data_IF_608870722223
#
_entry.id   IF_608870722223
#
_cell.length_a   1.000
_cell.length_b   1.000
_cell.length_c   1.000
_cell.angle_alpha   90.00
_cell.angle_beta   90.00
_cell.angle_gamma   90.00
#
_symmetry.space_group_name_H-M   'P 1'
#
loop_
_entity.id
_entity.type
_entity.pdbx_description
1 polymer ?
#
# COMPACT_ATOMS: atom_id res chain seq x y z
N UNK A 1 -0.44 13.45 20.62
CA UNK A 1 -0.52 12.16 21.13
C UNK A 1 -0.57 11.60 20.02
N UNK A 2 -0.44 10.45 19.43
CA UNK A 2 -0.15 9.81 18.25
C UNK A 2 -1.37 8.72 18.02
N UNK A 3 -2.31 8.50 19.20
CA UNK A 3 -3.53 7.57 19.33
C UNK A 3 -4.24 7.83 18.20
N UNK A 4 -4.67 9.19 17.73
CA UNK A 4 -5.48 9.80 16.65
C UNK A 4 -4.55 10.00 15.53
N UNK A 5 -3.86 9.53 15.36
CA UNK A 5 -2.62 10.11 13.78
C UNK A 5 -3.29 9.81 12.17
N UNK A 6 -4.60 10.06 11.88
CA UNK A 6 -4.44 9.73 10.61
C UNK A 6 -3.42 10.94 9.92
N UNK A 7 -2.78 9.88 8.78
CA UNK A 7 -1.46 10.61 7.80
C UNK A 7 -2.30 11.79 6.92
N UNK A 8 -2.24 12.52 6.96
CA UNK A 8 -2.51 13.65 5.58
C UNK A 8 -2.20 13.24 4.44
N UNK A 9 -3.04 12.56 3.78
CA UNK A 9 -3.35 11.69 2.13
C UNK A 9 -2.87 13.01 1.24
N UNK A 10 -3.56 14.46 1.34
CA UNK A 10 -2.85 15.38 0.13
C UNK A 10 -1.86 15.81 0.83
N UNK A 11 -1.46 16.06 1.65
CA UNK A 11 0.22 16.06 1.95
C UNK A 11 1.19 15.16 1.35
N UNK A 12 0.63 13.81 1.07
CA UNK A 12 1.22 13.05 0.51
C UNK A 12 1.00 12.92 -1.04
N UNK A 13 0.41 13.19 -1.44
CA UNK A 13 -0.29 13.12 -3.03
C UNK A 13 0.38 14.36 -3.30
N UNK A 14 0.48 15.63 -2.69
CA UNK A 14 1.51 16.62 -2.89
C UNK A 14 2.39 16.98 -3.08
N UNK A 15 3.59 16.10 -2.49
CA UNK A 15 4.81 15.87 -1.96
C UNK A 15 4.51 14.91 -3.50
N UNK A 16 4.40 13.82 -3.84
CA UNK A 16 4.81 13.11 -5.05
C UNK A 16 4.44 13.71 -6.27
N UNK A 17 3.31 14.16 -6.33
CA UNK A 17 3.47 15.07 -7.37
C UNK A 17 4.15 16.12 -7.93
N UNK A 18 5.02 16.70 -6.60
CA UNK A 18 6.03 17.39 -6.41
C UNK A 18 7.33 17.06 -7.05
N UNK A 19 7.51 15.49 -6.72
CA UNK A 19 8.79 14.84 -7.03
C UNK A 19 8.68 14.73 -8.86
N UNK A 20 7.38 14.60 -9.27
CA UNK A 20 7.09 13.45 -10.87
C UNK A 20 6.62 15.34 -11.54
N UNK A 21 6.93 16.16 -11.16
CA UNK A 21 6.51 17.75 -11.85
C UNK A 21 5.13 18.05 -12.19
N UNK A 22 4.21 17.35 -11.65
CA UNK A 22 2.89 17.42 -12.07
C UNK A 22 2.19 18.10 -10.87
N UNK A 23 2.07 18.89 -9.95
CA UNK A 23 0.99 19.40 -8.84
C UNK A 23 -0.07 20.37 -9.12
N UNK A 24 0.26 20.85 -10.55
CA UNK A 24 -0.97 21.75 -11.07
C UNK A 24 -2.06 20.90 -11.91
N UNK A 25 -2.07 19.14 -11.70
CA UNK A 25 -2.35 18.00 -12.44
C UNK A 25 -2.79 17.34 -11.39
N UNK A 26 -4.55 16.56 -11.41
CA UNK A 26 -4.38 15.45 -11.24
C UNK A 26 -3.69 14.03 -11.98
N UNK A 27 -2.73 13.93 -11.62
CA UNK A 27 -1.90 13.18 -12.69
C UNK A 27 -1.82 11.54 -12.41
N UNK A 28 -1.87 11.59 -11.22
CA UNK A 28 -1.49 10.35 -10.15
C UNK A 28 -0.24 10.08 -9.77
N UNK A 29 0.08 9.14 -8.91
CA UNK A 29 1.74 9.12 -8.62
C UNK A 29 2.17 7.74 -8.82
N UNK A 30 3.81 7.25 -8.62
CA UNK A 30 4.26 6.50 -8.42
C UNK A 30 4.31 5.87 -6.98
N UNK A 31 4.18 5.04 -6.84
CA UNK A 31 3.90 4.45 -4.98
C UNK A 31 5.13 4.70 -4.54
N UNK A 32 6.25 4.00 -4.97
CA UNK A 32 7.95 4.88 -4.87
C UNK A 32 8.29 5.90 -4.41
N UNK A 33 7.62 6.84 -5.21
CA UNK A 33 8.20 8.67 -4.98
C UNK A 33 7.50 9.06 -3.93
N UNK A 34 5.74 7.87 -3.38
CA UNK A 34 5.65 8.34 -2.35
C UNK A 34 6.17 8.32 -1.01
N UNK A 35 6.54 7.08 -0.85
CA UNK A 35 7.56 6.04 -0.18
C UNK A 35 8.90 7.07 -0.10
N UNK A 36 9.58 7.55 -0.95
CA UNK A 36 10.45 8.32 -0.78
C UNK A 36 10.63 9.57 -0.17
N UNK A 37 9.05 10.49 -0.26
CA UNK A 37 8.98 11.86 0.21
C UNK A 37 8.14 11.17 1.44
N UNK A 38 7.53 10.34 1.70
CA UNK A 38 7.64 10.10 3.23
C UNK A 38 8.30 9.65 3.92
N UNK A 39 9.58 9.34 3.65
CA UNK A 39 11.23 8.77 3.85
C UNK A 39 11.86 10.24 4.11
N UNK A 40 12.00 10.99 3.05
CA UNK A 40 12.71 12.22 3.44
C UNK A 40 12.15 13.77 4.22
N UNK A 41 10.55 13.49 4.05
CA UNK A 41 10.26 15.18 4.14
C UNK A 41 9.21 14.54 5.34
N UNK A 42 8.47 13.43 5.49
CA UNK A 42 8.01 13.02 6.44
C UNK A 42 6.38 12.87 5.93
N UNK A 43 5.51 12.63 7.25
CA UNK A 43 4.09 13.12 6.94
C UNK A 43 3.60 13.93 8.42
N UNK A 44 1.97 14.85 8.39
CA UNK A 44 1.43 15.20 8.98
C UNK A 44 0.31 14.59 9.09
N UNK A 45 -0.27 15.17 10.23
CA UNK A 45 -1.63 14.49 10.75
C UNK A 45 -2.43 15.17 9.47
N UNK A 46 -3.43 14.48 9.12
CA UNK A 46 -4.97 14.87 8.14
C UNK A 46 -5.55 16.03 8.99
N UNK A 47 -5.43 16.34 10.55
CA UNK A 47 -6.05 17.45 11.19
C UNK A 47 -4.82 18.48 11.23
N UNK A 48 -4.08 18.72 10.48
CA UNK A 48 -3.03 19.87 10.10
C UNK A 48 -3.33 20.09 8.81
N UNK A 49 -3.30 19.25 7.72
CA UNK A 49 -3.51 19.62 6.14
C UNK A 49 -4.61 18.41 5.93
N UNK A 50 -5.97 19.06 5.96
CA UNK A 50 -7.11 18.10 5.67
C UNK A 50 -7.22 17.63 3.98
N UNK A 51 -7.54 16.59 3.94
CA UNK A 51 -8.47 16.10 2.71
C UNK A 51 -9.84 16.43 2.13
N UNK A 52 -9.41 17.34 1.25
CA UNK A 52 -10.69 18.08 0.22
C UNK A 52 -10.37 17.71 -1.21
N UNK A 53 -11.28 16.69 -2.25
CA UNK A 53 -10.92 16.39 -2.63
C UNK A 53 -11.85 17.58 -4.07
N UNK A 54 -12.26 18.68 -3.57
CA UNK A 54 -12.48 19.60 -4.36
C UNK A 54 -11.30 19.92 -5.47
N UNK A 55 -11.40 20.89 -6.71
CA UNK A 55 -10.36 20.72 -8.07
C UNK A 55 -9.28 21.62 -7.94
N UNK A 56 -8.94 22.30 -6.97
CA UNK A 56 -8.18 23.12 -6.43
C UNK A 56 -7.22 23.46 -5.36
N UNK A 57 -7.54 22.24 -4.18
CA UNK A 57 -7.10 21.71 -3.24
C UNK A 57 -5.77 20.99 -3.45
N UNK A 58 -5.69 20.37 -3.87
CA UNK A 58 -4.69 19.07 -4.37
C UNK A 58 -3.57 19.92 -5.20
N UNK A 59 -4.04 21.10 -5.62
CA UNK A 59 -2.71 21.73 -6.57
C UNK A 59 -2.06 22.92 -4.92
N UNK A 60 -2.39 23.05 -4.03
CA UNK A 60 -1.97 23.73 -3.32
C UNK A 60 -1.14 23.24 -2.47
N UNK A 61 0.45 23.81 -2.33
CA UNK A 61 1.58 23.67 -1.49
C UNK A 61 1.55 23.70 0.28
N UNK A 62 1.65 22.59 0.59
CA UNK A 62 1.58 22.48 2.26
C UNK A 62 2.17 23.97 2.75
N UNK A 63 1.82 24.44 4.23
CA UNK A 63 2.51 25.06 4.49
C UNK A 63 3.60 24.79 5.51
N UNK A 64 4.43 25.50 5.65
CA UNK A 64 5.51 25.33 6.34
C UNK A 64 5.58 24.82 7.87
N UNK A 65 4.29 24.86 8.64
CA UNK A 65 4.06 24.42 9.64
C UNK A 65 3.17 22.53 9.50
N UNK A 66 3.11 22.16 8.34
CA UNK A 66 2.47 20.77 7.93
C UNK A 66 3.85 20.13 7.98
N UNK A 67 4.94 20.85 7.64
CA UNK A 67 6.40 20.34 6.84
C UNK A 67 7.23 19.95 8.35
N UNK A 68 7.23 20.85 9.19
CA UNK A 68 7.82 20.71 10.58
C UNK A 68 7.10 19.49 10.97
N UNK A 69 6.14 19.55 11.24
CA UNK A 69 5.03 18.50 11.69
C UNK A 69 5.63 17.67 11.25
N UNK A 70 5.52 17.34 9.78
CA UNK A 70 5.63 16.06 9.05
C UNK A 70 6.88 15.53 9.77
N UNK A 71 8.14 16.59 9.66
CA UNK A 71 9.54 15.95 9.91
C UNK A 71 9.82 14.81 11.47
N UNK A 72 8.76 14.98 12.10
CA UNK A 72 8.77 14.00 13.39
C UNK A 72 8.18 12.62 13.52
N UNK A 73 7.54 12.46 11.83
CA UNK A 73 7.12 11.19 11.68
C UNK A 73 7.39 10.76 9.92
N UNK A 74 8.59 10.18 9.94
CA UNK A 74 9.10 9.64 8.44
C UNK A 74 8.95 8.18 8.49
N UNK A 75 8.97 7.77 7.33
CA UNK A 75 9.10 6.34 6.62
C UNK A 75 10.64 6.17 7.13
N UNK A 76 11.16 5.43 7.87
CA UNK A 76 12.70 5.09 8.18
C UNK A 76 13.05 3.86 7.12
N UNK A 77 12.47 3.14 6.99
CA UNK A 77 12.81 2.06 6.14
C UNK A 77 11.50 1.16 5.60
N UNK A 78 11.56 1.16 3.82
CA UNK A 78 11.10 0.57 3.15
C UNK A 78 11.62 -0.53 2.08
N UNK A 79 11.11 -2.07 1.79
CA UNK A 79 11.29 -2.49 0.85
C UNK A 79 10.10 -3.23 -0.06
N UNK A 80 11.03 -3.81 -1.72
CA UNK A 80 10.08 -4.82 -2.16
C UNK A 80 10.04 -5.82 -1.55
N UNK A 81 8.39 -5.96 -1.61
CA UNK A 81 7.43 -7.40 -1.63
C UNK A 81 8.04 -8.29 -2.53
N UNK A 82 8.89 -9.26 -2.62
CA UNK A 82 8.91 -10.17 -3.79
C UNK A 82 7.39 -10.84 -4.39
N UNK A 83 6.89 -10.41 -5.44
CA UNK A 83 5.68 -11.31 -6.20
C UNK A 83 5.75 -12.94 -6.40
N UNK A 84 5.69 -13.04 -5.08
CA UNK A 84 5.79 -14.42 -4.55
C UNK A 84 4.78 -14.99 -3.56
N UNK A 85 3.73 -15.69 -3.58
CA UNK A 85 2.80 -16.26 -2.70
C UNK A 85 3.28 -15.80 -1.23
N UNK A 86 4.40 -16.78 -1.07
CA UNK A 86 4.56 -17.16 0.41
C UNK A 86 5.59 -16.13 0.98
N UNK A 87 6.32 -14.92 0.06
CA UNK A 87 6.58 -13.85 0.49
C UNK A 87 5.87 -13.16 1.00
N UNK A 88 4.93 -12.41 0.44
CA UNK A 88 3.75 -12.14 0.39
C UNK A 88 2.73 -12.10 1.50
N UNK A 89 2.60 -13.53 1.82
CA UNK A 89 2.08 -14.22 3.06
C UNK A 89 2.64 -13.42 4.38
N UNK A 90 4.16 -13.91 4.26
CA UNK A 90 5.03 -13.74 5.01
C UNK A 90 5.36 -12.40 5.65
N UNK A 91 5.05 -11.51 5.00
CA UNK A 91 5.15 -10.02 5.08
C UNK A 91 4.39 -9.85 6.25
N UNK A 92 2.97 -9.94 5.48
CA UNK A 92 1.52 -10.24 6.55
C UNK A 92 1.63 -10.56 7.64
N UNK A 93 2.24 -11.82 7.93
CA UNK A 93 2.62 -12.35 8.96
C UNK A 93 3.51 -11.69 9.69
N UNK A 94 4.18 -11.22 9.01
CA UNK A 94 5.42 -10.45 10.29
C UNK A 94 4.97 -9.51 10.96
N UNK A 95 3.34 -8.97 10.40
CA UNK A 95 2.80 -7.84 10.57
C UNK A 95 3.24 -6.68 9.71
N UNK A 96 3.69 -6.55 8.53
CA UNK A 96 4.00 -5.69 7.75
C UNK A 96 2.43 -5.42 6.33
N UNK A 97 1.49 -4.83 6.49
CA UNK A 97 0.75 -4.59 5.35
C UNK A 97 1.96 -3.99 4.40
N UNK A 98 1.25 -4.30 3.20
CA UNK A 98 2.28 -4.05 1.81
C UNK A 98 1.64 -3.25 0.83
N UNK A 99 1.37 -1.99 0.48
CA UNK A 99 0.97 -1.23 -0.79
C UNK A 99 1.37 -2.18 -2.32
N UNK A 100 0.14 -1.74 -3.18
CA UNK A 100 0.70 -2.45 -4.17
C UNK A 100 -0.10 -1.64 -5.51
N UNK A 101 0.15 -1.96 -6.88
CA UNK A 101 -0.53 -1.27 -8.08
C UNK A 101 -1.07 -2.40 -8.42
N UNK A 102 -2.39 -2.04 -9.25
CA UNK A 102 -2.93 -3.12 -9.73
C UNK A 102 -3.54 -2.51 -11.46
N UNK A 103 -3.93 -3.07 -11.89
CA UNK A 103 -4.41 -3.52 -13.19
C UNK A 103 -6.22 -3.14 -12.71
N UNK A 104 -6.88 -2.33 -13.49
CA UNK A 104 -8.47 -2.00 -12.76
C UNK A 104 -8.91 -2.61 -13.70
N UNK A 105 -9.87 -3.42 -13.97
CA UNK A 105 -10.77 -4.52 -15.15
C UNK A 105 -12.19 -3.97 -15.16
N UNK A 106 -12.95 -3.99 -15.94
CA UNK A 106 -14.33 -3.91 -16.17
C UNK A 106 -15.11 -4.55 -14.77
N UNK A 107 -14.57 -6.03 -14.78
CA UNK A 107 -15.36 -7.29 -14.00
C UNK A 107 -15.02 -6.51 -12.37
N UNK A 108 -14.14 -5.78 -11.90
CA UNK A 108 -13.94 -5.13 -11.00
C UNK A 108 -14.81 -4.01 -10.85
N UNK A 109 -15.34 -3.42 -11.83
CA UNK A 109 -16.66 -2.25 -11.40
C UNK A 109 -18.18 -2.79 -11.27
N UNK A 110 -17.97 -3.87 -11.06
CA UNK A 110 -19.88 -4.34 -11.12
C UNK A 110 -19.97 -4.19 -9.90
N UNK A 111 -21.64 -3.87 -9.81
CA UNK A 111 -22.44 -3.77 -8.71
C UNK A 111 -22.20 -4.75 -7.57
N UNK A 112 -22.06 -5.63 -7.97
CA UNK A 112 -22.06 -7.21 -7.45
C UNK A 112 -20.52 -6.91 -6.42
N UNK A 113 -19.37 -6.42 -6.91
CA UNK A 113 -17.62 -6.55 -6.69
C UNK A 113 -18.18 -5.16 -5.15
N UNK A 114 -18.52 -4.14 -6.15
CA UNK A 114 -19.62 -2.71 -5.12
C UNK A 114 -20.03 -3.43 -4.29
N UNK A 115 -20.94 -4.30 -4.11
CA UNK A 115 -21.24 -4.37 -2.84
C UNK A 115 -21.01 -5.61 -1.81
N UNK A 116 -19.95 -6.44 -2.60
CA UNK A 116 -19.52 -7.75 -1.68
C UNK A 116 -17.85 -7.78 -1.20
N UNK A 117 -17.05 -6.63 -2.44
CA UNK A 117 -15.77 -6.78 -2.18
C UNK A 117 -14.95 -7.99 -2.73
N UNK A 118 -16.38 -8.80 -3.21
CA UNK A 118 -15.52 -10.31 -4.02
C UNK A 118 -14.89 -10.16 -5.45
N UNK A 119 -13.42 -9.74 -5.25
CA UNK A 119 -13.40 -10.12 -7.22
C UNK A 119 -13.12 -10.97 -7.69
N UNK A 120 -12.90 -11.12 -8.81
CA UNK A 120 -13.05 -11.94 -9.85
C UNK A 120 -11.45 -11.79 -10.46
N UNK A 121 -11.17 -13.62 -10.95
CA UNK A 121 -10.44 -13.23 -11.71
C UNK A 121 -10.89 -12.77 -13.86
N UNK A 122 -9.83 -11.94 -14.25
CA UNK A 122 -10.27 -11.34 -15.39
C UNK A 122 -11.02 -12.12 -16.52
N UNK A 123 -11.84 -11.81 -16.94
CA UNK A 123 -12.73 -12.21 -17.78
C UNK A 123 -12.77 -11.97 -19.29
N UNK A 124 -13.02 -13.06 -20.35
CA UNK A 124 -12.71 -12.84 -21.58
C UNK A 124 -13.05 -11.61 -22.64
N UNK A 125 -14.33 -11.25 -22.12
CA UNK A 125 -14.34 -9.46 -22.19
C UNK A 125 -13.94 -7.99 -21.56
N UNK A 126 -13.19 -8.45 -20.52
CA UNK A 126 -12.77 -7.77 -19.79
C UNK A 126 -12.15 -6.45 -20.11
N UNK A 127 -12.00 -5.20 -20.21
CA UNK A 127 -11.43 -3.84 -20.61
C UNK A 127 -10.63 -3.66 -19.42
N UNK A 128 -9.69 -2.85 -19.64
CA UNK A 128 -8.33 -2.52 -18.84
C UNK A 128 -8.84 -1.11 -18.56
N UNK A 129 -9.42 -0.53 -17.41
CA UNK A 129 -9.88 1.00 -17.08
C UNK A 129 -9.62 1.85 -16.59
N UNK A 130 -8.01 1.39 -15.55
CA UNK A 130 -6.59 2.09 -15.41
C UNK A 130 -6.10 1.45 -14.67
N UNK A 131 -5.18 2.12 -13.54
CA UNK A 131 -4.45 1.29 -12.48
C UNK A 131 -4.61 2.10 -11.13
N UNK A 132 -4.81 1.03 -10.67
CA UNK A 132 -5.19 1.34 -8.77
C UNK A 132 -4.31 1.15 -7.93
N UNK A 133 -3.71 1.66 -6.87
CA UNK A 133 -3.10 1.64 -5.82
C UNK A 133 -3.99 1.16 -4.15
N UNK A 134 -3.67 0.27 -3.59
CA UNK A 134 -3.97 -0.07 -2.46
C UNK A 134 -3.18 -1.06 -1.35
N UNK A 135 -3.75 -1.16 -0.44
CA UNK A 135 -3.10 -1.87 1.15
C UNK A 135 -3.95 -3.12 1.12
N UNK A 136 -2.62 -4.40 1.05
CA UNK A 136 -2.63 -5.76 1.61
C UNK A 136 -2.14 -5.93 2.72
N UNK A 137 -3.51 -6.42 3.24
CA UNK A 137 -3.62 -6.30 4.87
C UNK A 137 -4.56 -7.22 5.86
N UNK A 138 -3.79 -8.77 4.97
CA UNK A 138 -4.54 -10.15 5.18
C UNK A 138 -4.50 -10.83 4.18
N UNK A 139 -4.52 -11.94 4.77
CA UNK A 139 -4.95 -13.49 3.46
C UNK A 139 -5.78 -14.66 4.28
N UNK A 140 -6.62 -15.28 3.33
CA UNK A 140 -7.36 -16.12 3.67
C UNK A 140 -7.32 -17.00 2.82
N UNK A 141 -6.27 -18.53 3.06
CA UNK A 141 -6.51 -19.43 2.52
C UNK A 141 -7.44 -20.48 2.22
N UNK A 142 -8.41 -20.29 2.98
CA UNK A 142 -10.08 -21.21 2.90
C UNK A 142 -10.25 -20.62 1.84
N UNK A 143 -9.99 -19.15 1.59
CA UNK A 143 -10.77 -18.24 0.07
C UNK A 143 -9.90 -18.29 -0.50
N UNK A 144 -8.19 -18.76 -0.62
CA UNK A 144 -7.37 -18.22 -1.90
C UNK A 144 -7.27 -16.60 -2.26
N UNK A 145 -7.09 -15.88 -0.95
CA UNK A 145 -7.38 -14.41 -1.64
C UNK A 145 -6.70 -13.45 -0.25
N UNK A 146 -5.73 -12.54 -0.77
CA UNK A 146 -5.46 -11.83 0.25
C UNK A 146 -6.71 -10.64 0.45
N UNK A 147 -6.82 -10.04 1.73
CA UNK A 147 -7.68 -9.13 2.17
C UNK A 147 -7.02 -7.63 1.77
N UNK A 148 -7.73 -7.04 1.06
CA UNK A 148 -7.07 -5.70 0.81
C UNK A 148 -8.11 -4.72 1.01
N UNK A 149 -7.73 -3.43 1.43
CA UNK A 149 -8.02 -2.09 1.62
C UNK A 149 -8.10 -0.75 0.42
N UNK A 150 -9.46 -0.59 0.39
CA UNK A 150 -9.63 0.31 -0.76
C UNK A 150 -9.56 1.69 -0.27
N UNK A 151 -9.77 2.40 -0.92
CA UNK A 151 -10.04 4.05 -0.87
C UNK A 151 -11.12 4.79 -1.52
N UNK A 152 -12.12 4.15 -1.49
CA UNK A 152 -13.73 4.40 -1.28
C UNK A 152 -14.55 4.28 -0.68
N UNK A 153 -14.01 4.48 0.35
CA UNK A 153 -15.16 4.75 1.70
C UNK A 153 -15.74 3.14 2.31
N UNK A 154 -16.20 3.70 3.29
CA UNK A 154 -16.79 2.36 3.64
C UNK A 154 -18.23 2.02 3.13
N UNK A 155 -18.68 2.68 2.38
CA UNK A 155 -19.86 1.80 1.54
C UNK A 155 -19.53 0.96 -0.10
N UNK A 156 -18.36 1.54 -0.07
CA UNK A 156 -18.21 0.04 -1.00
C UNK A 156 -17.41 -1.06 -0.73
N UNK A 157 -17.81 -2.06 -1.28
CA UNK A 157 -17.02 -3.51 -1.04
C UNK A 157 -17.50 -4.36 0.42
N UNK A 158 -16.66 -4.52 0.90
CA UNK A 158 -17.07 -5.00 2.33
C UNK A 158 -16.41 -4.59 3.45
N UNK A 159 -16.85 -3.08 3.52
CA UNK A 159 -16.93 -2.32 4.65
C UNK A 159 -15.34 -1.31 4.12
N UNK A 160 -15.33 -1.09 2.97
CA UNK A 160 -14.02 -0.54 2.14
C UNK A 160 -13.03 -1.34 1.62
N UNK A 161 -13.27 -2.67 1.96
CA UNK A 161 -12.19 -3.25 1.88
C UNK A 161 -12.79 -4.65 0.47
N UNK A 162 -12.08 -5.46 0.36
CA UNK A 162 -12.04 -6.38 -1.04
C UNK A 162 -11.41 -7.78 -0.88
N UNK A 163 -11.54 -8.52 -1.60
CA UNK A 163 -11.12 -9.70 -1.58
C UNK A 163 -10.11 -9.88 -3.33
N UNK A 164 -8.93 -9.80 -3.15
CA UNK A 164 -8.21 -10.45 -4.04
C UNK A 164 -7.76 -11.98 -4.31
N UNK A 165 -8.08 -12.48 -5.34
CA UNK A 165 -7.43 -13.81 -5.27
C UNK A 165 -5.87 -13.88 -5.85
N UNK A 166 -5.63 -14.92 -5.33
CA UNK A 166 -4.39 -15.05 -4.97
C UNK A 166 -3.45 -14.80 -6.32
N UNK A 167 -3.86 -15.81 -7.38
CA UNK A 167 -3.67 -15.85 -8.66
C UNK A 167 -3.74 -14.58 -9.33
N UNK A 168 -4.56 -13.60 -9.13
CA UNK A 168 -4.24 -12.21 -9.64
C UNK A 168 -3.24 -11.57 -9.09
N UNK A 169 -3.26 -11.57 -7.80
CA UNK A 169 -2.18 -10.78 -7.36
C UNK A 169 -0.59 -11.02 -7.87
N UNK A 170 -0.35 -12.48 -8.09
CA UNK A 170 0.72 -13.32 -8.16
C UNK A 170 1.14 -12.87 -9.91
N UNK A 171 0.41 -12.47 -10.54
CA UNK A 171 0.32 -11.94 -11.79
C UNK A 171 0.89 -10.68 -12.30
N UNK A 172 2.18 -11.04 -12.96
CA UNK A 172 3.18 -9.14 -13.01
C UNK A 172 2.22 -8.63 -14.30
N UNK A 173 1.37 -9.01 -14.64
CA UNK A 173 0.40 -8.20 -15.59
C UNK A 173 -0.14 -7.82 -15.25
N UNK A 174 -1.05 -8.13 -14.11
CA UNK A 174 -2.15 -7.62 -13.34
C UNK A 174 -1.79 -6.91 -11.86
N UNK A 175 -0.78 -7.26 -11.63
CA UNK A 175 -0.18 -6.04 -10.65
C UNK A 175 1.31 -6.37 -9.79
N UNK A 176 1.74 -5.18 -9.54
CA UNK A 176 3.58 -4.73 -9.35
C UNK A 176 3.19 -3.73 -8.55
N UNK A 177 4.73 -3.24 -8.38
CA UNK A 177 5.23 -2.26 -7.24
C UNK A 177 5.10 -2.83 -5.81
N UNK A 178 4.49 -3.58 -5.25
CA UNK A 178 4.72 -4.17 -3.85
C UNK A 178 5.80 -3.58 -3.27
N UNK A 179 5.09 -2.96 -2.36
CA UNK A 179 5.98 -2.55 -1.49
C UNK A 179 5.89 -2.45 0.22
N UNK A 180 6.78 -2.58 1.28
CA UNK A 180 6.65 -2.78 2.83
C UNK A 180 6.96 -1.39 3.25
N UNK A 181 6.78 -0.63 4.06
CA UNK A 181 6.94 0.39 5.08
C UNK A 181 7.00 0.11 6.34
N UNK A 182 7.71 0.99 6.77
CA UNK A 182 8.64 0.51 8.17
C UNK A 182 8.76 2.32 8.96
N UNK A 183 8.52 2.44 10.03
CA UNK A 183 8.09 3.52 10.50
C UNK A 183 9.47 4.08 12.10
N UNK A 184 9.57 2.95 12.31
CA UNK A 184 10.63 3.09 13.30
C UNK A 184 11.91 2.23 13.39
N UNK A 185 13.72 3.14 13.94
CA UNK A 185 14.45 2.61 13.70
C UNK A 185 15.00 0.89 13.76
N UNK A 186 13.82 -0.14 14.52
CA UNK A 186 14.34 -1.63 14.16
C UNK A 186 14.38 -2.31 13.03
N UNK A 187 14.84 -1.61 11.86
CA UNK A 187 14.98 -2.21 10.82
C UNK A 187 17.10 -2.20 11.11
N UNK A 188 17.79 -1.07 11.83
CA UNK A 188 19.08 -1.65 12.27
C UNK A 188 19.20 -3.17 12.59
N UNK A 189 18.42 -4.15 13.12
CA UNK A 189 18.44 -5.10 13.34
C UNK A 189 18.14 -6.37 12.23
N UNK A 190 17.70 -6.20 11.27
CA UNK A 190 17.51 -6.67 10.17
C UNK A 190 19.03 -7.10 9.13
N UNK A 191 20.25 -6.16 9.90
CA UNK A 191 21.30 -6.23 9.24
C UNK A 191 21.93 -7.79 9.50
N UNK A 192 21.07 -8.24 10.32
CA UNK A 192 21.82 -9.93 11.05
C UNK A 192 21.08 -11.04 9.97
N UNK A 193 20.02 -10.65 8.90
CA UNK A 193 19.86 -11.93 7.58
C UNK A 193 20.64 -11.34 6.35
N UNK A 194 21.54 -12.16 6.06
CA UNK A 194 22.61 -12.25 4.85
C UNK A 194 21.60 -11.75 3.90
N UNK A 195 22.02 -10.71 3.11
CA UNK A 195 21.56 -10.32 1.80
C UNK A 195 22.24 -10.49 0.69
N UNK A 196 22.19 -11.15 -0.55
CA UNK A 196 22.39 -11.22 -1.69
C UNK A 196 22.31 -10.06 -2.58
N UNK A 197 22.84 -9.03 -3.07
CA UNK A 197 22.43 -8.32 -3.99
C UNK A 197 22.60 -8.71 -5.36
N UNK A 198 21.68 -8.45 -6.56
CA UNK A 198 21.70 -8.30 -7.73
C UNK A 198 21.00 -7.23 -8.25
N UNK A 199 21.81 -6.97 -9.32
CA UNK A 199 21.04 -5.62 -10.34
C UNK A 199 20.88 -6.24 -11.64
N UNK A 200 19.82 -5.02 -12.47
CA UNK A 200 19.47 -5.22 -13.43
C UNK A 200 18.69 -3.76 -14.04
N UNK A 201 18.91 -3.63 -15.33
CA UNK A 201 19.04 -2.11 -15.81
C UNK A 201 17.07 -1.70 -16.42
N UNK A 202 17.24 -0.25 -16.55
CA UNK A 202 16.11 0.18 -17.17
C UNK A 202 15.31 0.35 -18.03
N UNK A 203 13.90 0.73 -18.43
CA UNK A 203 14.02 1.24 -19.69
C UNK A 203 12.50 2.32 -19.43
N UNK A 204 12.26 3.60 -19.43
CA UNK A 204 11.51 4.48 -20.32
C UNK A 204 9.47 4.38 -19.77
N UNK A 205 9.59 5.85 -20.05
CA UNK A 205 7.90 6.69 -19.48
C UNK A 205 6.89 6.55 -20.65
N UNK A 206 6.34 6.11 -20.10
CA UNK A 206 4.53 6.58 -20.89
C UNK A 206 3.50 7.81 -20.50
N UNK A 207 3.02 8.02 -21.79
CA UNK A 207 1.90 9.24 -21.19
C UNK A 207 0.66 9.00 -20.34
N UNK A 208 0.91 10.35 -19.85
CA UNK A 208 -0.90 10.10 -19.04
C UNK A 208 -2.10 10.84 -19.40
N UNK A 209 -3.18 9.98 -19.34
CA UNK A 209 -4.42 10.13 -19.87
C UNK A 209 -4.90 10.88 -18.49
N UNK A 210 -6.21 11.25 -18.18
CA UNK A 210 -7.00 12.10 -17.09
C UNK A 210 -7.83 11.08 -16.76
N UNK A 211 -7.57 10.22 -15.41
CA UNK A 211 -8.26 9.65 -15.08
C UNK A 211 -9.34 9.74 -14.05
N UNK A 212 -10.63 9.86 -13.18
CA UNK A 212 -11.39 9.91 -12.21
C UNK A 212 -10.92 8.16 -11.96
N UNK A 213 -10.68 8.52 -10.26
CA UNK A 213 -10.74 7.53 -9.17
C UNK A 213 -9.19 6.70 -9.22
N UNK A 214 -8.57 6.65 -10.44
CA UNK A 214 -7.25 5.63 -11.01
C UNK A 214 -6.51 6.61 -11.03
N UNK A 215 -5.19 6.21 -9.94
CA UNK A 215 -4.55 7.07 -10.31
C UNK A 215 -2.63 6.41 -10.11
N UNK A 216 -2.82 5.44 -10.05
CA UNK A 216 -1.05 4.20 -10.03
C UNK A 216 -0.11 4.56 -11.70
N UNK A 217 0.98 4.67 -11.54
CA UNK A 217 1.76 5.22 -11.94
C UNK A 217 2.66 3.81 -12.02
N UNK A 218 2.92 2.57 -12.55
CA UNK A 218 3.72 1.56 -12.35
C UNK A 218 5.16 2.53 -12.37
N UNK A 219 6.31 1.73 -11.64
CA UNK A 219 7.41 2.09 -11.22
C UNK A 219 8.14 0.71 -11.77
N UNK A 220 8.92 1.07 -12.60
CA UNK A 220 10.02 0.41 -12.66
C UNK A 220 11.54 -0.06 -12.02
N UNK A 221 11.72 -1.05 -11.76
CA UNK A 221 12.50 -1.60 -10.41
C UNK A 221 13.93 -0.50 -10.81
N UNK A 222 14.69 0.06 -9.90
CA UNK A 222 15.80 0.00 -10.29
C UNK A 222 16.99 -0.04 -9.13
N UNK A 223 18.21 0.29 -9.14
CA UNK A 223 18.73 -0.13 -8.64
C UNK A 223 19.02 -0.24 -6.91
N UNK A 224 18.51 1.42 -6.82
CA UNK A 224 18.06 1.60 -5.35
C UNK A 224 16.79 1.02 -4.47
N UNK A 225 15.98 -0.03 -5.18
CA UNK A 225 15.21 -0.34 -4.57
C UNK A 225 16.10 -1.46 -3.94
N UNK A 226 15.59 -1.47 -2.44
CA UNK A 226 16.07 -2.42 -1.17
C UNK A 226 14.97 -3.39 -1.54
N UNK A 227 15.33 -4.75 -1.54
CA UNK A 227 14.50 -5.90 -1.79
C UNK A 227 14.34 -6.90 -0.40
N UNK A 228 13.16 -6.84 0.03
CA UNK A 228 13.01 -7.91 1.48
C UNK A 228 12.76 -9.42 0.84
N UNK A 229 13.76 -9.98 1.18
CA UNK A 229 13.09 -11.71 0.99
C UNK A 229 12.37 -11.80 2.86
N UNK A 230 11.76 -12.24 2.99
CA UNK A 230 11.28 -12.92 4.33
C UNK A 230 12.16 -14.25 4.73
N UNK A 231 12.93 -14.75 5.49
CA UNK A 231 13.85 -15.93 6.07
C UNK A 231 12.06 -16.93 5.88
N UNK A 232 12.15 -17.98 5.30
CA UNK A 232 11.76 -19.19 5.32
C UNK A 232 11.89 -19.42 7.13
N UNK A 233 10.78 -19.60 7.36
CA UNK A 233 11.20 -19.80 8.80
C UNK A 233 11.67 -21.84 8.72
N UNK A 234 13.33 -21.84 9.07
CA UNK A 234 13.42 -22.98 9.27
C UNK A 234 12.79 -23.89 11.04
N UNK A 235 11.34 -24.75 10.34
CA UNK A 235 11.31 -25.07 11.59
C UNK A 235 12.39 -25.62 12.33
N UNK A 236 12.10 -25.46 13.75
CA UNK A 236 13.27 -25.99 14.83
C UNK A 236 13.23 -27.24 14.57
N UNK A 237 14.89 -27.64 14.79
CA UNK A 237 14.98 -28.98 14.41
C UNK A 237 14.07 -30.17 15.33
N UNK A 238 13.57 -30.06 16.37
CA UNK A 238 12.50 -30.93 17.09
C UNK A 238 11.30 -30.39 17.42
N UNK A 239 10.55 -29.50 16.10
CA UNK A 239 9.38 -29.20 16.15
C UNK A 239 8.76 -29.97 14.73
N UNK A 240 7.76 -30.95 14.36
CA UNK A 240 7.34 -31.61 13.70
C UNK A 240 6.78 -30.72 12.80
N UNK A 241 7.56 -31.15 11.67
CA UNK A 241 7.53 -30.10 10.32
C UNK A 241 6.22 -29.83 10.45
N UNK A 242 5.16 -28.31 10.48
CA UNK A 242 4.05 -28.49 10.15
C UNK A 242 3.97 -28.56 8.70
N UNK A 243 2.84 -29.17 8.78
CA UNK A 243 2.24 -30.26 7.20
C UNK A 243 2.84 -28.74 5.90
N UNK A 244 3.50 -28.75 4.96
CA UNK A 244 2.90 -28.10 3.92
C UNK A 244 1.58 -28.00 3.91
N UNK A 245 0.71 -26.62 3.16
CA UNK A 245 -0.54 -26.78 3.44
C UNK A 245 -1.51 -26.68 4.20
N UNK A 246 -1.22 -26.23 5.75
CA UNK A 246 -1.99 -25.87 6.44
C UNK A 246 -2.79 -24.47 6.40
N UNK A 247 -3.79 -24.10 5.71
CA UNK A 247 -4.41 -23.37 5.58
C UNK A 247 -4.70 -22.16 7.23
N UNK A 248 -4.97 -21.12 7.01
CA UNK A 248 -4.22 -20.06 8.25
C UNK A 248 -5.50 -19.17 7.19
N UNK A 249 -6.11 -18.00 8.33
CA UNK A 249 -6.16 -16.91 8.27
C UNK A 249 -5.28 -15.56 9.10
N UNK A 250 -4.48 -14.71 8.25
CA UNK A 250 -3.76 -13.87 8.53
C UNK A 250 -4.95 -12.29 8.88
N UNK A 251 -5.28 -11.39 9.56
CA UNK A 251 -6.03 -10.44 9.39
C UNK A 251 -5.10 -9.48 10.60
N UNK A 252 -4.89 -8.23 9.58
CA UNK A 252 -4.61 -7.43 10.89
C UNK A 252 -5.10 -6.11 10.91
N UNK A 253 -6.55 -6.14 10.45
CA UNK A 253 -7.48 -5.35 10.66
C UNK A 253 -8.04 -5.50 11.93
N UNK A 254 -7.41 -3.82 13.05
CA UNK A 254 -7.88 -3.44 14.28
C UNK A 254 -9.48 -4.43 14.56
N UNK A 255 -9.43 -5.28 15.56
CA UNK A 255 -10.84 -5.91 15.76
C UNK A 255 -11.27 -4.94 16.71
N UNK A 256 -11.61 -3.77 16.84
CA UNK A 256 -12.59 -2.40 17.14
C UNK A 256 -12.56 -1.59 16.23
N UNK A 257 -12.18 -1.46 14.84
CA UNK A 257 -12.82 0.03 14.28
C UNK A 257 -11.24 1.01 14.81
N UNK A 258 -9.92 0.43 14.44
CA UNK A 258 -9.08 1.01 14.85
C UNK A 258 -8.41 2.21 13.92
N UNK A 259 -9.00 3.04 13.01
CA UNK A 259 -9.10 3.95 12.04
C UNK A 259 -10.24 4.31 11.05
N UNK A 260 -10.69 5.41 10.59
CA UNK A 260 -11.64 5.45 9.29
C UNK A 260 -11.34 5.24 7.89
N UNK A 261 -12.07 4.19 7.28
CA UNK A 261 -11.87 4.21 5.70
C UNK A 261 -11.80 5.03 4.87
N UNK A 262 -10.95 5.88 4.10
CA UNK A 262 -10.65 6.30 3.71
C UNK A 262 -11.57 6.26 2.15
N UNK A 263 -11.99 7.71 1.89
CA UNK A 263 -12.49 7.66 0.42
C UNK A 263 -11.65 9.26 -0.05
N UNK A 264 -10.96 8.73 -1.31
CA UNK A 264 -10.46 9.86 -2.01
C UNK A 264 -11.25 10.62 -2.72
N UNK A 265 -12.35 10.11 -3.60
CA UNK A 265 -13.22 10.92 -4.05
C UNK A 265 -13.10 11.28 -5.20
N UNK A 266 -12.99 12.16 -5.85
CA UNK A 266 -12.61 12.36 -7.17
C UNK A 266 -11.57 12.25 -8.32
N UNK A 267 -9.97 12.05 -6.94
CA UNK A 267 -8.86 12.42 -6.99
C UNK A 267 -8.50 11.30 -7.41
N UNK A 268 -7.47 11.56 -8.45
CA UNK A 268 -6.43 10.08 -8.45
C UNK A 268 -5.02 10.19 -7.72
N UNK A 269 -5.67 10.16 -6.44
CA UNK A 269 -4.87 10.49 -5.23
C UNK A 269 -4.43 8.57 -4.44
N UNK A 270 -4.88 7.61 -5.16
CA UNK A 270 -4.99 6.00 -4.56
C UNK A 270 -3.68 5.66 -3.89
N UNK A 271 -2.65 6.01 -4.85
CA UNK A 271 -1.25 6.01 -4.12
C UNK A 271 -0.87 6.54 -2.52
N UNK A 272 -1.41 7.85 -2.53
CA UNK A 272 -1.64 8.66 -0.93
C UNK A 272 -1.91 7.41 -0.41
N UNK A 273 -3.45 7.51 -0.58
CA UNK A 273 -4.40 6.44 0.65
C UNK A 273 -3.45 5.46 0.85
N UNK A 274 -3.19 4.51 0.38
CA UNK A 274 -2.74 3.29 0.60
C UNK A 274 -1.36 3.53 0.99
N UNK A 275 -1.06 4.49 1.21
CA UNK A 275 0.64 4.47 1.56
C UNK A 275 0.09 5.20 3.22
N UNK A 276 -0.86 6.18 2.94
CA UNK A 276 -1.24 6.28 4.36
C UNK A 276 -2.11 5.15 5.47
N UNK A 277 -2.92 3.87 4.85
CA UNK A 277 -3.39 3.30 5.61
C UNK A 277 -2.18 2.07 5.55
N UNK A 278 -0.99 1.88 5.07
CA UNK A 278 0.39 1.03 5.47
C UNK A 278 0.37 1.99 6.63
N UNK A 279 1.03 3.30 6.69
CA UNK A 279 1.54 3.99 7.48
C UNK A 279 0.79 3.61 8.64
N UNK A 280 -0.54 4.06 8.76
CA UNK A 280 -1.59 3.83 9.84
C UNK A 280 -1.21 2.52 11.04
N UNK A 281 -1.59 1.46 10.05
CA UNK A 281 -1.40 0.05 10.42
C UNK A 281 0.15 -0.18 11.15
N UNK A 282 0.79 0.33 10.46
CA UNK A 282 2.25 0.26 11.34
C UNK A 282 2.81 0.83 12.37
N UNK A 283 1.78 2.23 12.51
CA UNK A 283 1.61 2.90 13.93
C UNK A 283 1.12 2.05 14.69
N UNK A 284 0.01 1.28 14.58
CA UNK A 284 -1.25 0.46 15.22
C UNK A 284 -0.27 -0.79 15.45
N UNK A 285 0.57 -0.96 14.91
CA UNK A 285 1.72 -2.59 15.72
C UNK A 285 2.23 -2.30 16.46
N UNK A 286 2.51 -0.87 16.23
CA UNK A 286 3.61 -0.38 17.41
C UNK A 286 2.70 0.01 18.93
N UNK A 287 2.07 0.78 18.91
CA UNK A 287 1.35 1.05 20.32
C UNK A 287 0.85 -0.75 20.73
N UNK A 288 0.75 -1.34 19.86
CA UNK A 288 0.10 -2.75 20.14
C UNK A 288 1.52 -3.19 21.27
N UNK A 289 2.65 -3.07 20.58
CA UNK A 289 3.93 -3.92 20.80
C UNK A 289 4.52 -3.06 21.97
N UNK A 290 4.39 -1.85 22.01
CA UNK A 290 4.85 -1.15 23.35
C UNK A 290 4.21 -1.19 24.34
N UNK A 291 2.96 -1.45 24.62
CA UNK A 291 1.91 -1.73 25.63
C UNK A 291 1.73 -3.15 26.21
N UNK A 292 2.84 -4.12 25.52
CA UNK A 292 2.86 -4.92 25.93
C UNK A 292 4.22 -5.25 27.01
#
# INVERSE_FOLDING_TARGET
DFADFTPSRLFIYYNERLVEGSVNQDAGAMIRDGIKTMSKVGVCPESVWKYDDGPDFFKQQPDSKSYEIAQKCKVIGYARVAQDLSQMKMCIKSGYPFVFGFAVLSSFQTAEVASTGRMVMPQPTDQQLGGHAVCAVGYDDFQQCFIVRNSWGEGWGDKGYFYMPYEYICNPALAMDLWAINWVEGFKNAEAAQFTISQNPAMKSVETRAIQKFGWKPDMPDHRDLHVTFPKVEAPSKIKKKAEGQKEIVDLRPMNGGFPIFDQGHLGSCTANALAAAFHFTLHKMEVENNK
#
